data_IF_973046013410
#
_entry.id   IF_973046013410
#
_cell.length_a   1.000
_cell.length_b   1.000
_cell.length_c   1.000
_cell.angle_alpha   90.00
_cell.angle_beta   90.00
_cell.angle_gamma   90.00
#
_symmetry.space_group_name_H-M   'P 1'
#
loop_
_entity.id
_entity.type
_entity.pdbx_description
1 polymer ?
#
# COMPACT_ATOMS: atom_id res chain seq x y z
N UNK A 1 14.30 -17.75 27.33
CA UNK A 1 13.98 -16.99 26.17
C UNK A 1 12.49 -16.81 25.99
N UNK A 2 11.82 -16.89 27.15
CA UNK A 2 10.56 -16.28 27.17
C UNK A 2 10.53 -15.13 27.51
N UNK A 3 10.81 -14.71 27.89
CA UNK A 3 10.51 -13.28 28.65
C UNK A 3 11.17 -12.37 27.89
N UNK A 4 12.16 -12.58 26.86
CA UNK A 4 12.31 -11.39 26.60
C UNK A 4 11.50 -11.34 24.81
N UNK A 5 10.93 -12.25 24.93
CA UNK A 5 9.87 -12.30 23.68
C UNK A 5 8.50 -11.69 24.60
N UNK A 6 8.30 -12.19 25.44
CA UNK A 6 7.37 -11.65 26.11
C UNK A 6 7.41 -10.01 26.05
N UNK A 7 8.55 -9.44 26.61
CA UNK A 7 8.67 -7.88 26.85
C UNK A 7 8.19 -7.15 25.14
N UNK A 8 8.97 -8.26 24.53
CA UNK A 8 8.84 -7.33 23.38
C UNK A 8 7.70 -7.28 22.58
N UNK A 9 7.20 -8.55 22.59
CA UNK A 9 5.45 -8.59 22.35
C UNK A 9 4.28 -7.58 23.00
N UNK A 10 4.86 -7.45 24.17
CA UNK A 10 3.89 -6.58 24.93
C UNK A 10 3.92 -5.13 24.50
N UNK A 11 5.57 -5.08 24.25
CA UNK A 11 5.64 -3.11 23.66
C UNK A 11 5.67 -3.16 22.41
N UNK A 12 5.41 -4.33 21.39
CA UNK A 12 4.65 -4.23 20.36
C UNK A 12 3.24 -3.94 20.32
N UNK A 13 3.07 -4.50 21.18
CA UNK A 13 0.64 -4.25 21.13
C UNK A 13 0.46 -3.29 21.79
N UNK A 14 1.75 -2.67 23.02
CA UNK A 14 1.66 -1.32 23.25
C UNK A 14 1.12 -0.17 22.12
N UNK A 15 2.55 -0.21 21.40
CA UNK A 15 2.84 0.63 19.83
C UNK A 15 1.37 0.16 19.11
N UNK A 16 1.10 -0.90 18.92
CA UNK A 16 -0.07 -1.29 17.91
C UNK A 16 -1.10 -0.36 18.42
N UNK A 17 -1.75 -0.58 20.11
CA UNK A 17 -2.45 0.16 20.63
C UNK A 17 -2.86 1.57 20.58
N UNK A 18 -1.49 2.28 20.26
CA UNK A 18 -1.13 3.89 20.41
C UNK A 18 -1.53 3.88 18.66
N UNK A 19 -0.73 3.32 17.63
CA UNK A 19 -1.65 3.39 16.40
C UNK A 19 -2.96 3.56 16.53
N UNK A 20 -3.56 2.41 16.79
CA UNK A 20 -4.87 2.42 16.61
C UNK A 20 -5.78 3.55 17.34
N UNK A 21 -5.50 3.66 18.56
CA UNK A 21 -6.16 4.93 18.92
C UNK A 21 -6.02 6.35 18.14
N UNK A 22 -4.25 6.79 18.02
CA UNK A 22 -4.16 7.86 16.86
C UNK A 22 -5.17 7.64 15.61
N UNK A 23 -5.20 6.58 15.09
CA UNK A 23 -6.28 6.64 13.93
C UNK A 23 -7.91 6.23 14.31
N UNK A 24 -8.25 6.47 15.06
CA UNK A 24 -9.33 6.10 15.82
C UNK A 24 -9.51 7.73 16.07
N UNK A 25 -9.25 8.66 16.34
CA UNK A 25 -9.70 9.99 16.53
C UNK A 25 -9.59 10.78 15.74
N UNK A 26 -8.58 10.36 14.02
CA UNK A 26 -8.51 11.38 12.99
C UNK A 26 -10.16 11.60 12.37
N UNK A 27 -10.39 12.99 11.95
CA UNK A 27 -11.26 13.40 11.70
C UNK A 27 -12.07 12.11 10.04
N UNK A 28 -13.37 12.77 9.56
CA UNK A 28 -13.72 12.03 8.61
C UNK A 28 -13.23 12.51 6.89
N UNK A 29 -12.90 13.64 7.27
CA UNK A 29 -12.15 14.16 6.12
C UNK A 29 -10.41 13.45 5.50
N UNK A 30 -9.53 13.43 7.10
CA UNK A 30 -8.52 12.68 7.13
C UNK A 30 -8.74 11.18 6.40
N UNK A 31 -9.46 10.51 6.71
CA UNK A 31 -9.68 8.89 6.27
C UNK A 31 -10.06 9.03 4.74
N UNK A 32 -11.14 9.98 4.45
CA UNK A 32 -11.78 10.52 3.01
C UNK A 32 -10.00 10.63 2.52
N UNK A 33 -9.15 11.20 2.80
CA UNK A 33 -8.21 11.72 1.90
C UNK A 33 -7.36 10.66 1.81
N UNK A 34 -6.93 9.52 2.92
CA UNK A 34 -6.57 8.34 3.05
C UNK A 34 -6.86 7.50 1.85
N UNK A 35 -7.85 7.31 2.01
CA UNK A 35 -8.86 6.19 0.80
C UNK A 35 -8.65 6.57 -0.42
N UNK A 36 -9.14 8.09 -0.69
CA UNK A 36 -8.77 8.86 -2.28
C UNK A 36 -7.23 8.54 -2.84
N UNK A 37 -6.29 9.05 -1.58
CA UNK A 37 -4.88 8.76 -2.23
C UNK A 37 -4.38 7.21 -2.60
N UNK A 38 -4.82 6.47 -1.91
CA UNK A 38 -4.73 5.10 -2.01
C UNK A 38 -5.43 4.25 -3.03
N UNK A 39 -6.46 4.83 -3.51
CA UNK A 39 -7.30 4.60 -4.69
C UNK A 39 -6.62 5.77 -6.19
N UNK A 40 -6.24 6.40 -5.84
CA UNK A 40 -5.35 7.32 -6.47
C UNK A 40 -3.62 6.39 -7.13
N UNK A 41 -3.23 6.18 -5.77
CA UNK A 41 -1.78 4.97 -6.12
C UNK A 41 -1.73 3.67 -6.32
N UNK A 42 -3.12 2.95 -6.21
CA UNK A 42 -3.66 2.21 -6.75
C UNK A 42 -3.84 2.23 -8.30
N UNK A 43 -4.89 2.98 -9.20
CA UNK A 43 -4.84 3.16 -10.50
C UNK A 43 -3.40 4.25 -11.06
N UNK A 44 -2.31 4.32 -10.53
CA UNK A 44 -1.58 4.46 -11.15
C UNK A 44 -0.41 3.14 -11.75
N UNK A 45 -0.49 2.17 -10.16
CA UNK A 45 0.10 1.09 -9.64
C UNK A 45 -0.51 0.04 -11.68
N UNK A 46 -1.78 -0.03 -11.38
CA UNK A 46 -2.59 -0.77 -12.59
C UNK A 46 -2.15 -0.11 -14.14
N UNK A 47 -2.18 1.47 -14.17
CA UNK A 47 -1.77 2.16 -15.42
C UNK A 47 -0.33 1.78 -15.60
N UNK A 48 0.41 1.42 -14.73
CA UNK A 48 1.76 1.11 -15.00
C UNK A 48 2.19 -0.21 -15.26
N UNK A 49 1.06 -1.27 -14.87
CA UNK A 49 1.08 -2.48 -14.67
C UNK A 49 0.61 -2.72 -16.51
N UNK A 50 -0.34 -2.60 -17.04
CA UNK A 50 -0.94 -2.06 -17.92
C UNK A 50 -0.19 -1.98 -19.00
N UNK A 51 0.33 -0.83 -19.18
CA UNK A 51 1.33 -0.38 -19.93
C UNK A 51 3.11 -1.39 -20.52
N UNK A 52 3.25 -1.93 -18.99
CA UNK A 52 4.48 -3.33 -19.45
C UNK A 52 3.54 -4.36 -19.78
N UNK A 53 2.45 -4.42 -19.70
CA UNK A 53 1.82 -5.64 -20.56
C UNK A 53 1.73 -5.74 -21.93
N UNK A 54 0.91 -4.31 -22.22
CA UNK A 54 0.85 -4.23 -23.24
C UNK A 54 2.35 -4.26 -24.33
N UNK A 55 3.72 -3.25 -23.92
CA UNK A 55 4.42 -3.57 -24.68
C UNK A 55 5.31 -5.37 -24.02
N UNK A 56 4.91 -6.23 -23.53
CA UNK A 56 5.37 -7.31 -23.89
C UNK A 56 4.75 -8.27 -24.75
N UNK A 57 3.15 -8.08 -25.03
CA UNK A 57 2.23 -8.76 -26.35
C UNK A 57 2.89 -7.76 -27.42
N UNK A 58 3.24 -6.55 -27.35
CA UNK A 58 3.74 -6.03 -28.58
C UNK A 58 4.83 -6.57 -29.25
N UNK A 59 6.22 -6.75 -28.19
CA UNK A 59 7.29 -7.44 -28.28
C UNK A 59 6.92 -8.83 -29.00
N UNK A 60 5.98 -9.47 -28.17
CA UNK A 60 5.76 -11.15 -28.86
C UNK A 60 4.84 -11.02 -29.99
N UNK A 61 4.35 -9.91 -30.87
CA UNK A 61 3.78 -9.87 -31.56
C UNK A 61 4.64 -9.36 -32.90
N UNK A 62 6.12 -9.21 -32.80
CA UNK A 62 7.14 -8.47 -33.81
C UNK A 62 7.01 -6.77 -34.38
N UNK A 63 5.82 -6.19 -33.06
CA UNK A 63 5.41 -4.74 -33.35
C UNK A 63 6.12 -3.76 -32.05
N UNK A 64 7.25 -3.32 -32.53
CA UNK A 64 7.66 -2.82 -31.49
C UNK A 64 7.35 -1.25 -31.35
N UNK A 65 6.12 -1.17 -29.91
CA UNK A 65 5.80 -0.23 -30.25
C UNK A 65 6.62 0.81 -29.25
N UNK A 66 7.19 1.78 -30.13
CA UNK A 66 7.82 2.80 -29.42
C UNK A 66 7.77 3.96 -29.00
N UNK A 67 7.34 4.45 -27.48
CA UNK A 67 6.66 5.43 -27.41
C UNK A 67 7.48 5.25 -25.77
#
# INVERSE_FOLDING_TARGET
>A
MYELSDWLVNKMIFVVYLIIGYFQFMTIEAWSLIISLSMGMFALSLNYWHKKVMQQIAREKGIFIHE
#
